data_IF_690274459489
#
_entry.id   IF_690274459489
#
_cell.length_a   1.000
_cell.length_b   1.000
_cell.length_c   1.000
_cell.angle_alpha   90.00
_cell.angle_beta   90.00
_cell.angle_gamma   90.00
#
_symmetry.space_group_name_H-M   'P 1'
#
loop_
_entity.id
_entity.type
_entity.pdbx_description
1 polymer ?
#
# COMPACT_ATOMS: atom_id res chain seq x y z
N UNK A 1 13.04 3.54 -6.63
CA UNK A 1 11.67 2.83 -6.19
C UNK A 1 11.69 1.79 -5.41
N UNK A 2 12.02 0.40 -5.51
CA UNK A 2 12.51 -0.78 -4.94
C UNK A 2 12.94 -0.21 -3.35
N UNK A 3 13.73 0.56 -3.68
CA UNK A 3 14.76 0.70 -1.89
C UNK A 3 13.43 1.58 -0.84
N UNK A 4 12.80 2.55 -1.56
CA UNK A 4 11.88 3.48 -0.84
C UNK A 4 10.66 2.13 -0.32
N UNK A 5 10.21 1.24 -1.41
CA UNK A 5 9.31 0.23 -0.83
C UNK A 5 9.62 -0.50 0.65
N UNK A 6 11.40 -0.99 0.57
CA UNK A 6 12.05 -1.51 1.33
C UNK A 6 11.93 -1.19 2.94
N UNK A 7 12.13 0.25 2.63
CA UNK A 7 12.38 1.46 3.76
C UNK A 7 10.67 1.67 4.30
N UNK A 8 9.71 1.53 3.42
CA UNK A 8 8.74 2.19 4.03
C UNK A 8 7.96 0.84 4.77
N UNK A 9 8.13 -0.38 4.23
CA UNK A 9 7.66 -1.63 4.55
C UNK A 9 8.54 -1.92 6.05
N UNK A 10 9.89 -1.74 6.23
CA UNK A 10 10.71 -1.30 7.55
C UNK A 10 10.09 -0.65 8.31
N UNK A 11 10.05 0.62 7.91
CA UNK A 11 8.94 1.55 9.35
C UNK A 11 7.70 1.24 9.87
N UNK A 12 6.41 0.76 8.86
CA UNK A 12 5.71 0.14 9.21
C UNK A 12 5.76 -1.04 9.90
N UNK A 13 6.25 -2.62 10.06
CA UNK A 13 6.63 -3.48 10.63
C UNK A 13 6.82 -2.66 12.06
N UNK A 14 8.05 -1.41 12.89
CA UNK A 14 8.86 -1.49 13.14
C UNK A 14 7.56 -0.65 14.26
N UNK A 15 6.88 0.36 13.28
CA UNK A 15 5.52 0.92 14.29
C UNK A 15 4.23 -0.22 14.50
N UNK A 16 4.37 -1.17 13.97
CA UNK A 16 3.27 -2.17 14.42
C UNK A 16 4.15 -3.04 15.31
N UNK A 17 5.26 -3.64 15.31
CA UNK A 17 6.01 -4.52 16.44
C UNK A 17 5.90 -3.16 17.98
N UNK A 18 6.48 -2.23 17.29
CA UNK A 18 6.52 -1.18 18.95
C UNK A 18 5.02 -1.09 19.62
N UNK A 19 3.90 -0.86 18.80
CA UNK A 19 2.11 -0.92 19.40
C UNK A 19 1.66 -2.38 19.78
N UNK A 20 1.79 -3.31 19.38
CA UNK A 20 1.80 -4.35 20.07
C UNK A 20 2.70 -5.06 20.86
N UNK A 21 4.00 -4.28 21.02
CA UNK A 21 5.03 -4.87 21.98
C UNK A 21 5.45 -6.19 21.14
N UNK A 22 5.81 -6.51 20.00
CA UNK A 22 6.43 -7.95 19.54
C UNK A 22 7.50 -7.09 18.76
N UNK A 23 8.62 -8.49 18.59
CA UNK A 23 9.94 -8.18 17.79
C UNK A 23 9.14 -7.63 15.78
N UNK A 24 9.85 -6.70 15.66
CA UNK A 24 9.63 -6.17 14.52
C UNK A 24 10.27 -7.13 13.35
N UNK A 25 11.23 -7.69 13.34
CA UNK A 25 11.94 -8.78 12.64
C UNK A 25 11.22 -10.24 12.41
N UNK A 26 10.86 -10.42 13.35
CA UNK A 26 10.42 -11.68 13.78
C UNK A 26 8.90 -10.93 12.35
N UNK A 27 8.25 -10.12 12.68
CA UNK A 27 6.75 -9.62 11.92
C UNK A 27 7.31 -9.80 10.45
N UNK A 28 8.26 -9.00 9.90
CA UNK A 28 8.84 -9.21 8.58
C UNK A 28 9.37 -10.39 7.81
N UNK A 29 9.99 -11.60 8.75
CA UNK A 29 9.76 -12.64 8.55
C UNK A 29 8.54 -13.42 7.99
N UNK A 30 7.43 -13.46 9.46
CA UNK A 30 6.30 -13.84 8.84
C UNK A 30 5.62 -13.18 7.78
N UNK A 31 5.58 -12.00 7.54
CA UNK A 31 5.32 -11.57 6.26
C UNK A 31 6.25 -11.66 4.80
N UNK A 32 7.07 -12.91 4.85
CA UNK A 32 7.77 -12.90 3.57
C UNK A 32 7.52 -13.91 2.47
N UNK A 33 6.27 -14.83 2.69
CA UNK A 33 5.60 -15.76 2.44
C UNK A 33 4.16 -14.45 1.06
N UNK A 34 3.68 -14.14 2.39
CA UNK A 34 2.96 -12.58 1.50
C UNK A 34 3.16 -11.59 0.53
N UNK A 35 4.47 -11.52 0.80
CA UNK A 35 5.61 -10.27 -0.43
C UNK A 35 6.21 -11.25 -1.65
N UNK A 36 6.47 -12.31 -1.49
CA UNK A 36 6.81 -13.22 -2.68
C UNK A 36 5.66 -13.29 -3.72
N UNK A 37 4.56 -13.90 -3.18
CA UNK A 37 3.34 -14.09 -3.41
C UNK A 37 3.03 -12.65 -4.18
N UNK A 38 2.53 -11.51 -3.89
CA UNK A 38 2.47 -10.54 -4.40
C UNK A 38 3.57 -9.89 -5.34
N UNK A 39 4.58 -10.29 -5.38
CA UNK A 39 5.59 -10.31 -6.19
C UNK A 39 5.46 -11.40 -7.34
N UNK A 40 4.93 -12.18 -7.34
CA UNK A 40 4.49 -13.13 -8.47
C UNK A 40 2.88 -12.90 -9.16
N UNK A 41 1.98 -12.76 -8.04
CA UNK A 41 0.36 -12.26 -9.08
C UNK A 41 -0.04 -10.83 -9.23
N UNK A 42 1.18 -9.43 -8.44
CA UNK A 42 0.80 -8.65 -9.03
C UNK A 42 -0.96 -7.93 -8.78
N UNK A 43 -1.25 -9.01 -7.29
CA UNK A 43 -2.86 -8.83 -7.20
C UNK A 43 -2.43 -8.79 -5.53
N UNK A 44 -2.89 -7.43 -4.44
CA UNK A 44 -2.97 -7.74 -3.85
C UNK A 44 -4.54 -9.01 -3.33
N UNK A 45 -5.72 -8.61 -3.82
CA UNK A 45 -6.99 -9.54 -4.07
C UNK A 45 -6.50 -10.86 -3.73
N UNK A 46 -5.54 -11.43 -4.95
CA UNK A 46 -5.24 -12.99 -5.16
C UNK A 46 -4.28 -12.77 -4.03
N UNK A 47 -3.19 -11.96 -2.85
CA UNK A 47 -2.79 -12.46 -1.80
C UNK A 47 -3.73 -12.56 -0.65
N UNK A 48 -4.94 -12.51 -0.88
CA UNK A 48 -5.27 -12.42 0.72
C UNK A 48 -5.44 -13.76 1.20
N UNK A 49 -5.43 -14.86 0.74
CA UNK A 49 -5.09 -16.00 1.94
C UNK A 49 -4.21 -16.39 2.11
N UNK A 50 -2.98 -15.90 1.29
CA UNK A 50 -1.82 -16.35 1.67
C UNK A 50 -1.24 -15.14 3.17
N UNK A 51 -2.03 -14.01 3.17
CA UNK A 51 -1.61 -12.73 3.69
C UNK A 51 -2.41 -12.86 5.14
N UNK A 52 -3.93 -13.57 4.84
CA UNK A 52 -4.11 -14.24 6.15
C UNK A 52 -3.24 -14.68 7.44
N UNK A 53 -2.80 -16.19 6.82
CA UNK A 53 -1.92 -16.98 7.14
C UNK A 53 -0.62 -16.10 7.55
N UNK A 54 -0.34 -15.51 6.95
CA UNK A 54 1.05 -14.47 7.62
C UNK A 54 0.22 -13.64 9.06
N UNK A 55 -0.49 -12.67 8.67
CA UNK A 55 -1.42 -12.00 9.91
C UNK A 55 -1.68 -12.91 11.06
N UNK A 56 -2.22 -14.37 10.76
CA UNK A 56 -2.09 -15.70 11.85
C UNK A 56 -0.95 -15.90 12.87
N UNK A 57 0.49 -15.84 11.99
CA UNK A 57 1.68 -16.26 12.61
C UNK A 57 1.80 -15.45 13.13
N UNK A 58 1.25 -13.65 13.09
CA UNK A 58 1.69 -12.73 13.92
C UNK A 58 0.67 -12.24 15.00
N UNK A 59 0.40 -13.26 15.46
CA UNK A 59 -0.97 -13.54 16.01
C UNK A 59 -1.76 -13.10 16.07
N UNK A 60 -2.36 -12.15 15.21
CA UNK A 60 -3.65 -11.39 14.79
C UNK A 60 -4.72 -12.64 14.70
N UNK A 61 -5.81 -12.16 15.88
CA UNK A 61 -7.33 -13.20 16.28
C UNK A 61 -7.63 -12.75 15.08
N UNK A 62 -8.27 -14.21 14.69
CA UNK A 62 -9.52 -14.29 13.65
C UNK A 62 -10.26 -13.14 13.05
N UNK A 63 -10.95 -13.02 14.10
CA UNK A 63 -11.94 -11.45 13.91
C UNK A 63 -11.11 -10.43 12.98
N UNK A 64 -10.41 -10.01 13.31
CA UNK A 64 -9.55 -8.75 12.84
C UNK A 64 -8.88 -9.37 11.36
N UNK A 65 -8.20 -10.21 11.49
CA UNK A 65 -7.36 -10.72 10.43
C UNK A 65 -8.56 -10.74 9.19
N UNK A 66 -9.69 -11.60 9.51
CA UNK A 66 -10.59 -11.46 8.26
C UNK A 66 -11.26 -10.16 8.19
N UNK A 67 -11.24 -9.39 8.75
CA UNK A 67 -11.53 -7.83 8.52
C UNK A 67 -10.82 -7.33 8.01
N UNK A 68 -9.32 -7.04 8.65
CA UNK A 68 -8.50 -6.17 8.33
C UNK A 68 -7.75 -6.39 6.89
N UNK A 69 -7.41 -7.42 6.63
CA UNK A 69 -6.57 -8.01 5.81
C UNK A 69 -7.21 -8.00 4.17
N UNK A 70 -8.49 -8.39 3.69
CA UNK A 70 -9.18 -8.58 2.96
C UNK A 70 -10.04 -6.66 2.35
N UNK A 71 -9.93 -5.48 3.30
CA UNK A 71 -10.76 -4.44 3.53
C UNK A 71 -9.00 -3.54 2.83
N UNK A 72 -8.31 -3.60 3.70
CA UNK A 72 -7.03 -3.06 3.19
C UNK A 72 -6.22 -3.72 2.08
N UNK A 73 -6.77 -5.20 1.29
CA UNK A 73 -6.10 -4.77 -0.28
C UNK A 73 -6.73 -4.51 -0.88
N UNK A 74 -7.54 -3.42 -0.60
CA UNK A 74 -8.76 -2.97 -1.65
C UNK A 74 -8.24 -1.05 -1.29
N UNK A 75 -7.99 -0.79 0.02
CA UNK A 75 -8.21 0.28 0.52
C UNK A 75 -6.88 1.05 0.77
N UNK A 76 -5.71 0.29 1.16
CA UNK A 76 -4.43 0.60 1.22
C UNK A 76 -3.09 -0.15 0.12
N UNK A 77 -3.15 1.12 -0.56
CA UNK A 77 -2.51 1.30 -1.77
C UNK A 77 -1.11 2.17 -1.65
N UNK A 78 -0.49 2.26 -0.49
CA UNK A 78 0.75 3.03 -0.31
C UNK A 78 2.00 2.60 -1.38
N UNK A 79 2.36 1.26 -1.53
CA UNK A 79 3.70 0.66 -2.33
C UNK A 79 3.37 1.41 -4.15
N UNK A 80 1.89 1.37 -4.58
CA UNK A 80 1.44 1.56 -5.28
C UNK A 80 1.57 3.35 -5.53
N UNK A 81 1.23 3.94 -4.45
CA UNK A 81 1.35 5.37 -4.99
C UNK A 81 2.95 6.15 -4.98
N UNK A 82 3.50 5.12 -4.04
CA UNK A 82 5.04 5.41 -4.00
C UNK A 82 5.58 5.07 -5.45
N UNK A 83 4.95 4.03 -6.26
CA UNK A 83 5.65 3.66 -7.48
C UNK A 83 5.23 4.68 -8.62
N UNK A 84 3.71 5.04 -8.70
CA UNK A 84 3.12 5.91 -9.43
C UNK A 84 3.87 7.21 -9.24
N UNK A 85 3.83 7.76 -7.97
CA UNK A 85 4.68 9.01 -7.79
C UNK A 85 6.16 9.07 -8.69
N UNK A 86 6.49 8.44 -8.25
CA UNK A 86 7.58 8.01 -8.23
C UNK A 86 8.42 7.64 -9.92
N UNK A 87 7.58 7.18 -10.79
CA UNK A 87 7.44 6.91 -11.93
C UNK A 87 6.90 8.42 -13.02
N UNK A 88 6.20 8.97 -12.29
CA UNK A 88 5.37 10.27 -12.99
C UNK A 88 6.70 11.50 -12.35
N UNK A 89 7.36 11.01 -11.45
CA UNK A 89 8.29 12.41 -11.79
C UNK A 89 9.62 11.72 -12.46
N UNK A 90 10.27 10.57 -12.91
CA UNK A 90 10.93 10.36 -13.53
C UNK A 90 10.43 10.56 -15.45
N UNK A 91 9.38 10.18 -15.56
CA UNK A 91 8.61 11.12 -17.09
C UNK A 91 8.50 12.49 -17.08
N UNK A 92 8.74 13.06 -16.27
CA UNK A 92 8.32 14.81 -15.80
C UNK A 92 10.31 14.86 -16.33
N UNK A 93 10.92 14.12 -15.77
CA UNK A 93 12.35 14.35 -16.18
C UNK A 93 12.66 14.31 -17.10
N UNK A 94 12.48 13.01 -17.88
CA UNK A 94 12.72 12.83 -18.86
C UNK A 94 12.18 12.92 -20.55
N UNK A 95 11.01 13.71 -19.83
CA UNK A 95 10.38 14.82 -21.24
C UNK A 95 10.74 15.97 -20.81
N UNK A 96 11.53 16.53 -19.99
CA UNK A 96 11.93 18.24 -20.15
C UNK A 96 10.26 18.82 -19.43
N UNK A 97 9.24 17.80 -18.98
CA UNK A 97 8.16 18.79 -18.10
C UNK A 97 8.27 19.52 -16.87
N UNK A 98 7.92 20.80 -16.80
CA UNK A 98 8.00 20.90 -15.58
C UNK A 98 7.42 20.44 -14.22
N UNK A 99 8.21 20.44 -13.31
CA UNK A 99 7.92 19.79 -12.15
C UNK A 99 8.34 20.32 -11.35
N UNK A 100 7.35 20.94 -10.07
CA UNK A 100 7.29 21.74 -8.71
C UNK A 100 6.72 21.00 -7.44
N UNK A 101 7.19 21.37 -6.26
CA UNK A 101 6.21 21.13 -5.37
C UNK A 101 4.69 21.37 -5.18
N UNK A 102 4.70 22.60 -5.80
CA UNK A 102 2.79 23.30 -6.07
C UNK A 102 2.19 22.20 -6.90
N UNK A 103 3.25 21.57 -7.92
CA UNK A 103 2.38 19.92 -8.61
C UNK A 103 2.29 19.13 -8.34
N UNK A 104 3.39 18.89 -7.02
CA UNK A 104 3.18 16.94 -7.04
C UNK A 104 2.55 17.09 -5.86
N UNK A 105 2.39 18.08 -4.90
CA UNK A 105 1.68 17.42 -3.45
C UNK A 105 0.13 17.74 -3.56
N UNK A 106 -0.36 18.65 -4.93
CA UNK A 106 -1.79 18.18 -4.70
C UNK A 106 -2.05 17.45 -5.61
N UNK A 107 -1.29 16.68 -6.63
CA UNK A 107 -1.28 15.13 -7.11
C UNK A 107 -1.25 13.61 -6.25
N UNK A 108 -0.22 13.93 -5.16
CA UNK A 108 -0.05 12.94 -4.42
C UNK A 108 -1.65 13.12 -3.15
N UNK A 109 -2.21 13.81 -2.99
CA UNK A 109 -2.93 13.81 -2.50
C UNK A 109 -4.28 13.76 -3.19
N UNK A 110 -4.24 14.18 -4.20
CA UNK A 110 -5.69 13.56 -4.85
C UNK A 110 -5.34 12.10 -5.39
N UNK A 111 -4.42 11.60 -5.42
CA UNK A 111 -4.03 10.11 -5.86
C UNK A 111 -4.04 9.41 -4.48
N UNK A 112 -4.31 9.87 -3.37
CA UNK A 112 -4.30 9.05 -2.27
C UNK A 112 -5.91 8.84 -1.68
N UNK A 113 -6.40 9.97 -2.51
CA UNK A 113 -8.03 10.06 -2.35
C UNK A 113 -8.50 8.88 -3.32
N UNK A 114 -7.87 8.99 -4.49
CA UNK A 114 -8.30 8.10 -5.54
C UNK A 114 -8.39 6.27 -5.61
N UNK A 115 -6.76 5.86 -4.85
CA UNK A 115 -6.47 5.15 -4.23
C UNK A 115 -7.14 4.02 -3.73
N UNK A 116 -7.94 4.83 -3.10
CA UNK A 116 -9.33 4.21 -2.29
C UNK A 116 -10.13 3.27 -2.89
N UNK A 117 -10.34 3.52 -4.56
CA UNK A 117 -11.27 3.01 -5.06
C UNK A 117 -10.75 2.45 -6.40
N UNK A 118 -9.49 2.11 -5.67
CA UNK A 118 -8.50 1.54 -6.69
C UNK A 118 -8.55 -0.41 -6.81
N UNK A 119 -9.03 -1.02 -8.08
CA UNK A 119 -9.10 -2.84 -7.20
C UNK A 119 -8.13 -2.85 -7.53
N UNK A 120 -7.60 -4.15 -6.06
CA UNK A 120 -6.11 -4.89 -5.98
C UNK A 120 -6.10 -6.04 -7.12
N UNK A 121 -5.87 -5.67 -8.74
CA UNK A 121 -6.19 -6.10 -9.46
C UNK A 121 -4.15 -5.75 -10.17
N UNK A 122 -3.52 -6.82 -10.70
CA UNK A 122 -2.50 -6.08 -11.53
C UNK A 122 -3.11 -4.91 -12.57
N UNK A 123 -2.35 -4.01 -12.42
CA UNK A 123 -2.41 -2.61 -13.45
C UNK A 123 -3.64 -1.55 -13.00
N UNK A 124 -4.23 -1.68 -11.71
CA UNK A 124 -5.53 -1.37 -11.47
C UNK A 124 -5.31 -0.07 -10.50
N UNK A 125 -4.21 -0.28 -9.70
CA UNK A 125 -3.43 1.43 -9.32
C UNK A 125 -3.09 2.37 -10.53
N UNK A 126 -2.34 1.94 -11.84
CA UNK A 126 -2.28 2.84 -12.58
C UNK A 126 -3.60 3.50 -13.75
N UNK A 127 -4.42 2.50 -13.48
CA UNK A 127 -5.59 2.64 -14.35
C UNK A 127 -6.77 3.89 -13.78
N UNK A 128 -6.66 3.76 -12.36
CA UNK A 128 -7.30 4.43 -11.57
C UNK A 128 -6.15 6.20 -11.23
N UNK A 129 -4.85 6.18 -11.38
CA UNK A 129 -4.60 6.88 -11.55
C UNK A 129 -4.58 8.12 -12.65
N UNK A 130 -4.60 7.42 -13.74
CA UNK A 130 -4.82 7.62 -15.29
C UNK A 130 -5.44 8.71 -15.63
N UNK A 131 -6.58 9.02 -15.15
CA UNK A 131 -7.38 10.85 -15.01
C UNK A 131 -6.45 11.24 -14.39
N UNK A 132 -5.75 11.69 -13.52
CA UNK A 132 -5.58 12.46 -12.90
C UNK A 132 -3.75 12.83 -13.24
N UNK A 133 -3.14 12.05 -13.97
CA UNK A 133 -2.07 12.21 -14.38
C UNK A 133 -1.85 13.84 -15.26
N UNK A 134 -2.81 14.59 -15.78
CA UNK A 134 -2.66 15.64 -16.22
C UNK A 134 -2.29 17.04 -14.93
N UNK A 135 -2.48 16.41 -13.70
CA UNK A 135 -1.97 17.56 -13.05
C UNK A 135 -0.53 17.84 -12.19
N UNK A 136 0.09 16.75 -13.07
CA UNK A 136 1.55 16.46 -12.68
C UNK A 136 2.04 16.60 -14.03
N UNK A 137 1.38 16.38 -15.04
CA UNK A 137 2.14 16.46 -16.73
C UNK A 137 2.14 18.03 -17.15
N UNK A 138 0.73 18.14 -16.81
CA UNK A 138 -0.06 19.27 -17.65
C UNK A 138 -1.17 18.69 -18.32
N UNK A 139 -2.08 19.33 -18.79
CA UNK A 139 -3.17 18.99 -20.06
C UNK A 139 -2.89 18.33 -20.69
N UNK A 140 -1.48 18.82 -22.10
CA UNK A 140 -1.70 18.47 -22.95
C UNK A 140 -0.43 16.89 -22.74
N UNK A 141 0.12 16.75 -22.33
CA UNK A 141 1.01 15.78 -21.85
C UNK A 141 0.16 14.84 -20.98
N UNK A 142 -0.78 15.17 -20.05
CA UNK A 142 -1.31 14.24 -19.09
C UNK A 142 -2.68 13.59 -20.35
N UNK A 143 -3.03 13.59 -20.97
CA UNK A 143 -4.09 13.32 -21.74
C UNK A 143 -3.70 11.33 -22.07
N UNK A 144 -4.39 11.15 -20.95
CA UNK A 144 -5.00 9.63 -20.92
C UNK A 144 -4.49 8.53 -22.23
N UNK A 145 -4.95 9.16 -23.11
CA UNK A 145 -4.55 8.54 -24.75
C UNK A 145 -2.96 8.81 -25.14
N UNK A 146 -2.38 9.96 -24.80
CA UNK A 146 -1.70 10.47 -25.27
C UNK A 146 -0.25 9.67 -25.06
N UNK A 147 1.13 10.05 -25.53
CA UNK A 147 2.39 8.53 -25.78
C UNK A 147 2.90 9.13 -24.16
N UNK A 148 2.75 10.60 -23.38
CA UNK A 148 3.32 10.06 -22.27
C UNK A 148 2.98 9.73 -21.12
N UNK A 149 1.57 9.30 -21.04
CA UNK A 149 0.57 8.27 -20.52
C UNK A 149 1.06 7.21 -20.78
N UNK A 150 1.07 6.68 -22.08
CA UNK A 150 1.97 5.21 -22.21
C UNK A 150 2.84 4.78 -22.00
N UNK A 151 3.83 6.11 -21.95
CA UNK A 151 5.02 5.58 -21.53
C UNK A 151 5.21 5.35 -19.48
N UNK A 152 4.17 6.35 -18.99
CA UNK A 152 3.76 6.42 -17.94
C UNK A 152 3.42 4.74 -17.48
N UNK A 153 2.56 4.60 -18.03
CA UNK A 153 1.94 3.07 -17.78
C UNK A 153 2.42 1.96 -18.12
N UNK A 154 3.15 1.78 -18.82
CA UNK A 154 4.55 0.74 -19.32
C UNK A 154 5.42 1.18 -18.04
N UNK A 155 5.99 2.15 -17.75
CA UNK A 155 6.45 2.61 -16.22
C UNK A 155 6.44 1.94 -15.21
N UNK A 156 5.40 1.77 -14.97
CA UNK A 156 4.95 1.67 -13.62
C UNK A 156 4.08 0.02 -13.57
N UNK A 157 4.04 -0.49 -15.06
CA UNK A 157 3.45 -1.84 -15.07
C UNK A 157 4.87 -3.22 -14.51
N UNK A 158 5.86 -2.24 -14.96
CA UNK A 158 7.03 -3.03 -14.91
C UNK A 158 7.82 -3.20 -13.44
N UNK A 159 6.92 -2.85 -12.67
CA UNK A 159 7.48 -2.53 -11.49
C UNK A 159 6.17 -2.73 -10.25
N UNK A 160 4.65 -2.82 -10.73
CA UNK A 160 4.06 -2.93 -10.14
C UNK A 160 4.03 -3.95 -8.92
N UNK A 161 4.85 -5.21 -9.47
CA UNK A 161 5.14 -6.15 -8.62
C UNK A 161 5.44 -5.85 -7.09
N UNK A 162 6.57 -4.82 -7.04
CA UNK A 162 7.22 -4.22 -5.96
C UNK A 162 6.07 -3.79 -5.03
N UNK A 163 5.09 -2.54 -5.86
CA UNK A 163 4.05 -1.64 -5.15
C UNK A 163 3.18 -2.31 -4.67
N UNK A 164 2.62 -3.60 -5.06
CA UNK A 164 1.88 -4.85 -4.79
C UNK A 164 2.31 -5.62 -3.58
N UNK A 165 3.74 -5.82 -3.29
CA UNK A 165 4.41 -6.62 -2.36
C UNK A 165 4.30 -6.00 -0.94
N UNK A 166 4.69 -4.09 -1.50
CA UNK A 166 4.78 -3.21 -0.37
C UNK A 166 3.30 -3.55 0.58
N UNK A 167 2.21 -3.23 -0.63
CA UNK A 167 0.68 -3.02 -0.07
C UNK A 167 0.44 -3.74 0.85
N UNK A 168 0.40 -5.52 0.34
CA UNK A 168 0.34 -6.41 1.13
C UNK A 168 1.42 -7.03 2.26
N UNK A 169 2.34 -6.20 2.54
CA UNK A 169 3.23 -5.81 3.37
C UNK A 169 2.52 -5.35 4.47
N UNK A 170 2.37 -3.84 3.93
CA UNK A 170 1.22 -2.90 4.94
C UNK A 170 -0.40 -3.64 5.20
N UNK A 171 -0.47 -4.13 4.79
CA UNK A 171 -1.87 -5.15 5.16
C UNK A 171 -1.88 -5.19 6.48
N UNK A 172 -1.04 -6.49 6.70
CA UNK A 172 -0.78 -7.06 7.86
C UNK A 172 0.12 -6.49 8.88
N UNK A 173 0.57 -5.36 8.82
CA UNK A 173 1.25 -4.78 9.45
C UNK A 173 -0.04 -3.94 9.91
N UNK A 174 -0.93 -2.99 9.36
CA UNK A 174 -2.18 -2.69 9.91
C UNK A 174 -2.78 -3.79 11.00
N UNK A 175 -3.08 -4.73 10.23
CA UNK A 175 -3.71 -5.76 10.97
C UNK A 175 -2.90 -5.87 12.55
N UNK A 176 -1.72 -6.13 12.34
CA UNK A 176 -1.16 -5.93 14.20
C UNK A 176 -1.69 -4.84 14.43
N UNK A 177 -1.58 -3.58 14.15
CA UNK A 177 -1.38 -2.67 15.39
C UNK A 177 -3.23 -2.46 15.46
N UNK A 178 -4.08 -2.88 14.67
CA UNK A 178 -5.64 -2.77 14.64
C UNK A 178 -5.80 -4.33 16.13
N UNK A 179 -5.27 -4.72 15.75
CA UNK A 179 -5.62 -6.14 16.86
C UNK A 179 -4.63 -5.95 18.27
N UNK A 180 -3.46 -4.86 18.30
CA UNK A 180 -3.11 -4.30 19.50
C UNK A 180 -3.85 -3.26 20.55
N UNK A 181 -4.31 -2.26 19.10
CA UNK A 181 -5.49 -1.51 19.64
C UNK A 181 -6.99 -1.99 20.05
N UNK A 182 -7.67 -3.16 19.89
CA UNK A 182 -8.93 -3.95 19.87
C UNK A 182 -8.46 -4.48 21.38
N UNK A 183 -7.37 -5.16 21.49
CA UNK A 183 -7.25 -6.10 22.78
C UNK A 183 -7.30 -5.06 23.72
N UNK A 184 -6.44 -3.77 23.54
CA UNK A 184 -6.16 -2.89 24.66
C UNK A 184 -7.59 -2.68 25.05
N UNK A 185 -8.58 -1.77 24.18
CA UNK A 185 -9.56 -1.72 24.46
C UNK A 185 -10.89 -2.81 25.03
N UNK A 186 -10.51 -4.06 24.97
CA UNK A 186 -11.39 -4.99 25.56
C UNK A 186 -11.04 -5.37 26.83
N UNK A 187 -9.90 -5.13 27.20
CA UNK A 187 -9.03 -5.56 28.61
C UNK A 187 -9.90 -4.06 29.17
N UNK A 188 -9.67 -3.30 29.03
CA UNK A 188 -10.60 -2.16 29.99
C UNK A 188 -11.70 -1.97 29.76
N UNK A 189 -12.60 -2.71 28.96
CA UNK A 189 -14.30 -2.93 28.77
C UNK A 189 -14.52 -3.59 29.98
N UNK A 190 -13.35 -4.81 30.02
CA UNK A 190 -13.72 -6.31 30.70
C UNK A 190 -13.40 -5.62 32.30
N UNK A 191 -12.39 -4.87 32.77
CA UNK A 191 -12.13 -3.83 34.24
C UNK A 191 -13.28 -3.34 34.34
N UNK A 192 -13.85 -2.15 33.72
CA UNK A 192 -14.78 -1.70 34.36
C UNK A 192 -16.68 -2.63 34.37
N UNK A 193 -16.52 -3.61 33.57
CA UNK A 193 -17.77 -4.53 34.16
C UNK A 193 -17.69 -5.52 35.14
N UNK A 194 -16.32 -5.72 36.13
CA UNK A 194 -16.46 -6.64 36.54
C UNK A 194 -16.11 -5.29 38.38
N UNK A 195 -16.09 -4.47 37.76
CA UNK A 195 -16.25 -2.94 39.46
C UNK A 195 -17.68 -2.82 39.20
N UNK A 196 -18.42 -2.62 38.12
CA UNK A 196 -20.09 -2.63 38.59
C UNK A 196 -21.09 -3.75 39.24
#
# INVERSE_FOLDING_TARGET
VICMHLIYITIQFFIAGTVAKKNPITLIKNQLPGYTTALGTQSSAATIPVNLECAKKDGVSEQIRNFVVPLCANIHMCGSMITITACATAVCLMNNLPISIGTVVPFIMTLGIAMVASPGAPGGSIMTALPFLYMIFGKEAGDPNGPICAIMVALYITQDSFGTACNVSGDNAIGVIVNAIYNKFLAQGGEKSAQA
#
